data_IF_536984205795
#
_entry.id   IF_536984205795
#
_cell.length_a   1.000
_cell.length_b   1.000
_cell.length_c   1.000
_cell.angle_alpha   90.00
_cell.angle_beta   90.00
_cell.angle_gamma   90.00
#
_symmetry.space_group_name_H-M   'P 1'
#
loop_
_entity.id
_entity.type
_entity.pdbx_description
1 polymer ?
#
# COMPACT_ATOMS: atom_id res chain seq x y z
N UNK A 1 -30.93 4.68 -19.39
CA UNK A 1 -30.02 4.42 -18.31
C UNK A 1 -30.49 5.14 -17.37
N UNK A 2 -30.63 6.45 -16.82
CA UNK A 2 -31.12 7.12 -16.11
C UNK A 2 -32.59 6.87 -15.32
N UNK A 3 -33.30 6.62 -16.34
CA UNK A 3 -34.63 6.34 -15.71
C UNK A 3 -34.59 4.93 -14.57
N UNK A 4 -34.36 4.05 -15.18
CA UNK A 4 -33.74 3.15 -14.53
C UNK A 4 -33.16 3.28 -12.81
N UNK A 5 -32.13 4.66 -12.97
CA UNK A 5 -31.47 4.84 -11.31
C UNK A 5 -32.74 5.57 -10.63
N UNK A 6 -33.45 6.49 -11.14
CA UNK A 6 -34.50 7.09 -10.70
C UNK A 6 -35.57 6.01 -9.70
N UNK A 7 -35.97 5.04 -10.71
CA UNK A 7 -36.78 4.45 -10.00
C UNK A 7 -36.25 3.04 -8.98
N UNK A 8 -34.96 2.95 -8.70
CA UNK A 8 -34.23 2.04 -8.31
C UNK A 8 -34.08 3.07 -6.89
N UNK A 9 -33.42 4.16 -6.44
CA UNK A 9 -32.97 4.85 -5.51
C UNK A 9 -34.79 5.32 -4.60
N UNK A 10 -35.99 5.68 -5.40
CA UNK A 10 -36.91 6.17 -4.82
C UNK A 10 -37.75 4.90 -3.98
N UNK A 11 -37.51 3.52 -4.50
CA UNK A 11 -37.62 2.58 -3.93
C UNK A 11 -36.69 2.14 -2.88
N UNK A 12 -35.73 2.46 -3.06
CA UNK A 12 -34.63 2.14 -2.10
C UNK A 12 -35.11 3.03 -0.57
N UNK A 13 -34.98 4.44 -0.71
CA UNK A 13 -35.24 5.50 0.05
C UNK A 13 -36.78 5.25 0.65
N UNK A 14 -37.87 4.30 0.15
CA UNK A 14 -39.01 4.70 0.91
C UNK A 14 -38.74 3.07 1.55
N UNK A 15 -38.09 1.92 1.45
CA UNK A 15 -37.46 0.80 2.26
C UNK A 15 -37.35 0.93 3.26
N UNK A 16 -35.87 2.06 3.56
CA UNK A 16 -34.97 2.10 4.41
C UNK A 16 -35.81 3.62 5.01
N UNK A 17 -36.80 4.32 4.51
CA UNK A 17 -37.35 4.91 5.72
C UNK A 17 -38.60 4.09 6.83
N UNK A 18 -38.73 2.86 5.81
CA UNK A 18 -39.80 2.20 6.76
C UNK A 18 -38.31 1.03 7.84
N UNK A 19 -37.11 0.96 7.61
CA UNK A 19 -36.41 0.04 7.56
C UNK A 19 -35.09 0.37 7.95
N UNK A 20 -35.02 1.11 8.83
CA UNK A 20 -33.33 2.35 9.27
C UNK A 20 -32.59 1.58 8.77
N UNK A 21 -32.49 0.36 9.54
CA UNK A 21 -31.72 -0.47 9.66
C UNK A 21 -30.95 -1.79 8.63
N UNK A 22 -31.75 -2.01 7.73
CA UNK A 22 -31.53 -2.67 6.85
C UNK A 22 -30.15 -2.59 6.62
N UNK A 23 -29.13 -3.41 5.54
CA UNK A 23 -27.89 -3.67 5.37
C UNK A 23 -28.43 -2.75 3.52
N UNK A 24 -29.07 -2.64 2.91
CA UNK A 24 -29.42 -2.30 1.98
C UNK A 24 -29.00 -0.48 1.79
N UNK A 25 -28.59 0.02 2.73
CA UNK A 25 -27.64 1.10 3.25
C UNK A 25 -26.08 1.68 2.09
N UNK A 26 -26.16 0.38 1.85
CA UNK A 26 -24.92 0.32 0.98
C UNK A 26 -25.47 0.34 -0.55
N UNK A 27 -26.04 -0.38 -1.01
CA UNK A 27 -26.90 -0.43 -1.90
C UNK A 27 -27.38 0.81 -2.45
N UNK A 28 -28.33 1.61 -1.96
CA UNK A 28 -28.29 3.13 -1.53
C UNK A 28 -27.37 3.79 -1.82
N UNK A 29 -26.52 3.81 -1.06
CA UNK A 29 -25.20 4.50 -1.15
C UNK A 29 -24.72 4.29 -2.55
N UNK A 30 -24.40 3.49 -3.05
CA UNK A 30 -24.24 2.69 -4.70
C UNK A 30 -25.12 3.93 -5.95
N UNK A 31 -26.40 3.52 -5.28
CA UNK A 31 -27.25 4.47 -6.45
C UNK A 31 -26.65 5.85 -6.23
N UNK A 32 -27.23 6.67 -4.92
CA UNK A 32 -26.75 7.86 -4.39
C UNK A 32 -25.62 8.42 -5.36
N UNK A 33 -24.28 7.80 -5.08
CA UNK A 33 -22.83 7.70 -5.75
C UNK A 33 -23.35 7.82 -7.49
N UNK A 34 -23.71 7.14 -8.17
CA UNK A 34 -23.66 6.56 -9.46
C UNK A 34 -24.63 7.85 -10.15
N UNK A 35 -25.72 8.40 -9.15
CA UNK A 35 -26.01 9.77 -9.57
C UNK A 35 -25.43 11.17 -9.61
N UNK A 36 -24.38 11.18 -8.91
CA UNK A 36 -23.65 12.20 -8.55
C UNK A 36 -23.81 12.97 -7.16
N UNK A 37 -24.76 12.26 -6.28
CA UNK A 37 -25.31 12.90 -5.39
C UNK A 37 -24.20 12.18 -4.05
N UNK A 38 -22.67 12.80 -4.20
CA UNK A 38 -21.71 12.11 -3.43
C UNK A 38 -21.60 12.46 -2.10
N UNK A 39 -22.30 13.70 -1.39
CA UNK A 39 -22.08 13.96 -0.04
C UNK A 39 -23.28 13.31 0.79
N UNK A 40 -24.41 12.95 0.25
CA UNK A 40 -25.31 12.38 0.17
C UNK A 40 -24.92 10.44 0.57
N UNK A 41 -24.24 9.97 -0.38
CA UNK A 41 -23.70 8.49 -0.73
C UNK A 41 -22.83 8.89 0.93
N UNK A 42 -21.63 9.45 0.61
CA UNK A 42 -20.78 9.26 2.12
C UNK A 42 -21.96 9.72 3.15
N UNK A 43 -23.12 10.36 3.23
CA UNK A 43 -23.28 10.44 5.27
C UNK A 43 -24.06 9.12 5.19
N UNK A 44 -24.56 7.87 4.03
CA UNK A 44 -25.36 6.92 4.08
C UNK A 44 -23.81 5.75 4.43
N UNK A 45 -23.23 5.63 3.55
CA UNK A 45 -22.19 4.69 3.67
C UNK A 45 -21.65 4.88 5.16
N UNK A 46 -21.28 6.10 5.45
CA UNK A 46 -21.18 6.40 6.70
C UNK A 46 -21.64 5.63 8.14
N UNK A 47 -22.87 6.24 7.90
CA UNK A 47 -24.00 5.75 9.14
C UNK A 47 -24.45 4.20 9.05
N UNK A 48 -24.07 3.59 7.95
CA UNK A 48 -24.34 2.42 7.70
C UNK A 48 -23.25 1.29 8.19
N UNK A 49 -22.24 2.04 8.06
CA UNK A 49 -20.77 0.99 8.34
C UNK A 49 -20.22 1.40 9.83
N UNK A 50 -21.32 2.47 10.91
CA UNK A 50 -21.10 2.37 12.24
C UNK A 50 -21.86 1.42 13.06
N UNK A 51 -22.99 0.69 12.42
CA UNK A 51 -23.91 -0.35 12.90
C UNK A 51 -23.10 -1.63 12.13
N UNK A 52 -23.05 -1.86 10.76
CA UNK A 52 -22.56 -2.93 9.62
C UNK A 52 -21.04 -2.81 10.00
N UNK A 53 -19.82 -2.84 11.04
CA UNK A 53 -18.22 -2.61 10.77
C UNK A 53 -17.98 -4.27 10.00
N UNK A 54 -18.26 -5.23 9.58
CA UNK A 54 -17.91 -6.29 9.21
C UNK A 54 -18.85 -6.28 7.62
N UNK A 55 -19.19 -5.35 7.11
CA UNK A 55 -19.82 -5.09 5.77
C UNK A 55 -18.61 -4.95 4.74
N UNK A 56 -18.25 -5.98 4.09
CA UNK A 56 -17.18 -5.90 3.12
C UNK A 56 -17.61 -5.24 1.50
N UNK A 57 -18.97 -5.38 1.41
CA UNK A 57 -19.01 -4.97 -0.20
C UNK A 57 -19.78 -3.56 0.20
N UNK A 58 -19.92 -2.97 1.36
CA UNK A 58 -20.29 -1.59 1.63
C UNK A 58 -18.61 -0.92 1.97
N UNK A 59 -17.33 -1.45 2.31
CA UNK A 59 -16.47 -0.70 2.25
C UNK A 59 -15.57 -0.79 0.81
N UNK A 60 -16.42 -1.67 -0.02
CA UNK A 60 -16.16 -1.33 -1.58
C UNK A 60 -16.89 -0.04 -1.76
N UNK A 61 -17.51 0.09 -1.79
CA UNK A 61 -18.52 1.19 -2.07
C UNK A 61 -18.14 2.86 -1.53
N UNK A 62 -17.67 2.40 -0.06
CA UNK A 62 -17.30 3.62 0.23
C UNK A 62 -15.73 4.08 -0.46
N UNK A 63 -15.29 3.27 -0.61
CA UNK A 63 -13.62 3.08 -1.26
C UNK A 63 -13.86 4.11 -2.80
N UNK A 64 -14.96 3.54 -3.29
CA UNK A 64 -15.10 3.83 -4.42
C UNK A 64 -15.56 5.94 -4.51
N UNK A 65 -16.58 5.91 -3.42
CA UNK A 65 -16.64 7.58 -3.02
C UNK A 65 -15.60 8.20 -2.65
N UNK A 66 -14.95 7.47 -1.85
CA UNK A 66 -13.78 8.02 -1.62
C UNK A 66 -12.58 8.77 -2.39
N UNK A 67 -12.14 7.64 -3.52
CA UNK A 67 -11.48 7.92 -4.51
C UNK A 67 -12.17 8.71 -5.75
N UNK A 68 -13.26 9.42 -5.36
CA UNK A 68 -13.90 10.28 -6.27
C UNK A 68 -13.51 11.72 -5.35
N UNK A 69 -13.42 11.58 -4.47
CA UNK A 69 -13.42 13.17 -3.47
C UNK A 69 -11.45 13.38 -3.75
N UNK A 70 -11.03 12.27 -4.08
CA UNK A 70 -9.39 12.27 -4.21
C UNK A 70 -8.72 12.03 -2.70
N UNK A 71 -9.74 10.94 -1.75
CA UNK A 71 -8.78 10.60 -0.62
C UNK A 71 -8.35 9.44 -0.57
N UNK A 72 -7.64 8.83 -1.69
CA UNK A 72 -7.37 7.81 -2.16
C UNK A 72 -6.63 6.98 -1.32
N UNK A 73 -5.99 7.70 0.13
CA UNK A 73 -5.25 7.19 1.60
C UNK A 73 -6.31 6.37 2.41
N UNK A 74 -7.23 7.26 2.30
CA UNK A 74 -8.76 6.65 2.94
C UNK A 74 -9.31 5.30 2.25
N UNK A 75 -9.40 5.31 1.02
CA UNK A 75 -10.06 4.14 0.05
C UNK A 75 -9.13 3.04 0.45
N UNK A 76 -7.84 3.45 0.33
CA UNK A 76 -6.80 2.37 0.45
C UNK A 76 -7.07 1.22 1.87
N UNK A 77 -6.94 2.16 2.66
CA UNK A 77 -7.36 1.84 4.30
C UNK A 77 -8.53 1.20 4.19
N UNK A 78 -10.20 1.73 3.43
CA UNK A 78 -11.26 0.68 3.76
C UNK A 78 -11.12 -0.65 2.70
N UNK A 79 -10.14 -0.75 1.50
CA UNK A 79 -9.56 -1.57 1.00
C UNK A 79 -9.27 -2.56 1.64
N UNK A 80 -8.16 -2.28 1.89
CA UNK A 80 -7.76 -3.28 3.12
C UNK A 80 -7.97 -3.94 4.09
N UNK A 81 -9.43 -3.07 4.66
CA UNK A 81 -10.19 -3.85 5.56
C UNK A 81 -10.98 -5.24 4.83
N UNK A 82 -11.54 -4.76 3.42
CA UNK A 82 -11.80 -5.86 2.38
C UNK A 82 -11.48 -7.06 2.45
N UNK A 83 -9.55 -6.71 2.19
CA UNK A 83 -8.90 -7.96 1.98
C UNK A 83 -8.61 -8.48 3.02
N UNK A 84 -8.85 -7.76 4.49
CA UNK A 84 -8.85 -9.20 5.88
C UNK A 84 -9.94 -9.95 6.08
N UNK A 85 -11.00 -9.10 5.44
CA UNK A 85 -12.61 -9.86 5.29
C UNK A 85 -12.76 -10.78 4.14
N UNK A 86 -11.82 -10.62 3.13
CA UNK A 86 -12.51 -11.36 2.00
C UNK A 86 -11.03 -11.36 1.02
N UNK A 87 -10.01 -11.93 1.42
CA UNK A 87 -8.67 -12.10 1.07
C UNK A 87 -8.44 -12.00 -0.64
N UNK A 88 -9.39 -13.01 -1.51
CA UNK A 88 -9.45 -13.27 -2.80
C UNK A 88 -10.61 -12.17 -3.15
N UNK A 89 -11.33 -11.05 -2.90
CA UNK A 89 -11.67 -9.66 -3.62
C UNK A 89 -11.47 -9.15 -4.62
N UNK A 90 -11.58 -10.03 -5.59
CA UNK A 90 -10.76 -9.59 -7.18
C UNK A 90 -11.07 -7.65 -7.73
N UNK A 91 -12.47 -7.44 -7.11
CA UNK A 91 -12.32 -5.94 -6.73
C UNK A 91 -11.70 -4.68 -6.24
N UNK A 92 -11.40 -5.96 -4.74
CA UNK A 92 -10.87 -4.59 -3.93
C UNK A 92 -8.87 -4.48 -4.64
N UNK A 93 -8.68 -5.78 -4.75
CA UNK A 93 -7.34 -5.90 -5.52
C UNK A 93 -7.00 -5.03 -6.90
N UNK A 94 -7.88 -4.82 -7.58
CA UNK A 94 -8.43 -4.29 -8.60
C UNK A 94 -8.69 -2.45 -8.44
N UNK A 95 -9.52 -2.28 -7.25
CA UNK A 95 -9.38 -0.75 -6.69
C UNK A 95 -7.79 -0.53 -6.28
N UNK A 96 -7.45 -1.24 -5.72
CA UNK A 96 -6.13 -0.66 -4.95
C UNK A 96 -5.16 -0.38 -6.15
N UNK A 97 -4.89 -1.53 -6.98
CA UNK A 97 -4.11 -1.44 -8.25
C UNK A 97 -4.50 -0.10 -8.86
N UNK A 98 -5.36 0.35 -9.03
CA UNK A 98 -6.07 1.46 -9.94
C UNK A 98 -5.40 2.45 -9.23
N UNK A 99 -5.87 3.01 -7.95
CA UNK A 99 -4.95 3.95 -6.79
C UNK A 99 -3.38 3.84 -7.14
N UNK A 100 -3.01 2.79 -6.78
CA UNK A 100 -1.36 3.02 -7.22
C UNK A 100 -1.12 3.32 -8.40
N UNK A 101 -1.52 2.86 -9.19
CA UNK A 101 -1.23 3.24 -10.96
C UNK A 101 -0.89 4.56 -10.94
N UNK A 102 -2.35 5.44 -10.43
CA UNK A 102 -2.29 6.58 -10.38
C UNK A 102 -1.34 7.42 -9.58
N UNK A 103 -0.87 6.79 -8.59
CA UNK A 103 -0.24 7.89 -7.54
C UNK A 103 1.37 7.66 -7.95
N UNK A 104 1.73 6.18 -9.01
CA UNK A 104 2.57 5.93 -9.36
C UNK A 104 3.15 7.15 -10.47
N UNK A 105 1.95 7.16 -11.50
CA UNK A 105 2.14 7.92 -12.81
C UNK A 105 2.28 9.34 -12.42
N UNK A 106 1.69 9.89 -11.10
CA UNK A 106 1.51 11.26 -10.60
C UNK A 106 3.08 11.59 -10.32
N UNK A 107 3.69 10.31 -9.58
CA UNK A 107 4.84 10.69 -9.30
C UNK A 107 5.69 10.67 -10.68
N UNK A 108 5.62 10.03 -11.71
CA UNK A 108 6.51 9.46 -12.77
C UNK A 108 6.61 11.25 -13.63
N UNK A 109 5.03 11.94 -13.59
CA UNK A 109 4.90 13.08 -14.34
C UNK A 109 6.01 14.41 -13.79
N UNK A 110 7.00 14.40 -13.35
CA UNK A 110 7.52 15.14 -12.28
C UNK A 110 6.51 16.31 -11.69
N UNK A 111 5.27 16.20 -11.12
CA UNK A 111 5.16 17.08 -10.22
C UNK A 111 6.27 17.56 -8.98
N UNK A 112 6.96 17.77 -8.76
CA UNK A 112 7.83 18.56 -7.87
C UNK A 112 7.29 19.39 -6.87
N UNK A 113 5.97 19.25 -6.70
CA UNK A 113 5.39 20.55 -5.64
C UNK A 113 5.27 18.96 -4.19
N UNK A 114 6.23 19.49 -3.67
CA UNK A 114 6.40 19.46 -2.27
C UNK A 114 5.07 20.10 -1.41
N UNK A 115 3.96 19.39 -1.65
CA UNK A 115 2.90 19.74 -0.62
C UNK A 115 2.31 18.51 -0.15
N UNK A 116 2.21 17.42 0.78
CA UNK A 116 1.52 17.43 1.76
C UNK A 116 2.00 16.58 2.87
N UNK A 117 3.48 16.89 2.98
CA UNK A 117 3.91 16.21 4.64
C UNK A 117 3.82 16.95 5.22
N UNK A 118 3.41 18.40 5.18
CA UNK A 118 3.25 19.41 6.20
C UNK A 118 2.09 18.90 7.06
N UNK A 119 0.86 18.10 7.00
CA UNK A 119 -0.47 18.09 7.81
C UNK A 119 0.05 17.26 9.02
N UNK A 120 1.45 16.36 8.98
CA UNK A 120 1.84 15.82 9.97
C UNK A 120 2.49 16.28 11.32
N UNK A 121 3.31 16.96 10.43
CA UNK A 121 4.03 18.19 11.43
C UNK A 121 3.44 19.11 12.53
N UNK A 122 2.64 19.72 12.19
CA UNK A 122 1.87 20.93 12.87
C UNK A 122 0.99 20.61 14.44
N UNK A 123 2.12 19.11 15.31
CA UNK A 123 1.53 19.72 16.83
C UNK A 123 3.10 19.39 17.24
N UNK A 124 4.14 20.13 17.02
CA UNK A 124 4.94 20.03 18.14
C UNK A 124 4.90 21.35 19.01
N UNK A 125 4.13 20.80 19.95
CA UNK A 125 3.86 22.08 21.30
C UNK A 125 5.07 21.46 21.18
N UNK A 126 6.14 22.90 21.40
CA UNK A 126 7.35 23.59 21.80
C UNK A 126 6.86 22.77 23.75
N UNK A 127 8.25 22.21 23.87
CA UNK A 127 7.89 22.07 25.29
C UNK A 127 8.73 23.25 26.03
N UNK A 128 7.53 23.44 26.71
CA UNK A 128 8.30 24.66 27.92
C UNK A 128 9.13 24.15 28.38
N UNK A 129 10.07 25.10 29.30
CA UNK A 129 10.96 25.37 30.17
C UNK A 129 10.82 24.67 31.16
N UNK A 130 9.85 23.89 32.20
CA UNK A 130 9.36 23.36 33.02
C UNK A 130 9.82 21.82 32.59
N UNK A 131 8.95 21.23 31.10
CA UNK A 131 8.83 20.29 30.91
C UNK A 131 10.26 19.69 30.71
N UNK A 132 11.13 20.39 30.41
CA UNK A 132 12.53 20.18 29.93
C UNK A 132 13.14 19.91 31.26
N UNK A 133 13.00 20.30 32.09
CA UNK A 133 13.51 20.60 33.48
C UNK A 133 13.17 19.42 34.06
N UNK A 134 12.05 19.02 34.20
CA UNK A 134 11.31 17.94 35.08
C UNK A 134 11.78 16.22 34.12
N UNK A 135 11.76 16.36 33.13
CA UNK A 135 12.51 15.56 32.32
C UNK A 135 14.10 15.10 32.79
N UNK A 136 15.03 16.61 32.95
CA UNK A 136 16.46 16.18 33.45
C UNK A 136 16.40 15.76 34.73
N UNK A 137 15.60 15.86 35.73
CA UNK A 137 15.52 14.95 37.31
C UNK A 137 15.32 13.59 36.94
N UNK A 138 13.97 13.14 36.23
CA UNK A 138 14.07 11.77 36.06
C UNK A 138 15.21 10.93 35.40
N UNK A 139 15.95 11.98 34.73
CA UNK A 139 17.27 11.40 33.92
C UNK A 139 18.06 11.25 35.09
N UNK A 140 18.09 12.18 35.57
CA UNK A 140 19.87 12.55 36.43
C UNK A 140 19.53 10.97 37.50
N UNK A 141 18.32 10.54 37.94
CA UNK A 141 18.01 9.53 39.25
C UNK A 141 18.03 8.19 38.06
N UNK A 142 18.18 8.10 36.71
CA UNK A 142 18.01 6.97 36.15
C UNK A 142 19.60 6.28 36.02
N UNK A 143 20.68 6.97 36.47
CA UNK A 143 22.05 6.09 36.49
C UNK A 143 21.83 4.68 36.56
N UNK A 144 21.06 4.30 36.68
CA UNK A 144 21.09 2.78 36.84
C UNK A 144 20.78 2.18 35.36
N UNK A 145 20.30 3.06 34.35
CA UNK A 145 20.39 2.58 32.92
C UNK A 145 21.15 2.71 31.98
N UNK A 146 22.44 3.72 32.15
CA UNK A 146 23.25 4.14 31.38
C UNK A 146 23.88 2.41 30.93
N UNK A 147 23.31 1.70 29.92
CA UNK A 147 23.95 0.69 28.93
C UNK A 147 25.27 1.63 28.27
N UNK A 148 26.64 1.12 29.10
CA UNK A 148 27.71 1.29 28.40
C UNK A 148 27.76 0.99 27.41
N UNK A 149 28.05 2.20 26.20
CA UNK A 149 28.29 1.94 24.76
C UNK A 149 29.12 0.70 24.52
N UNK A 150 29.09 0.09 24.17
CA UNK A 150 29.45 -1.26 23.42
C UNK A 150 31.14 -0.56 23.20
N UNK A 151 32.42 -0.80 23.93
CA UNK A 151 33.60 -0.19 23.89
C UNK A 151 33.97 -0.55 22.13
N UNK A 152 33.84 -1.19 21.43
CA UNK A 152 33.61 -1.51 19.99
C UNK A 152 32.93 -1.14 18.92
N UNK A 153 31.75 0.10 19.00
CA UNK A 153 31.05 0.10 18.48
C UNK A 153 31.78 1.30 17.38
N UNK A 154 32.78 2.16 17.42
CA UNK A 154 33.78 2.60 17.12
C UNK A 154 34.81 1.97 16.05
N UNK A 155 34.56 0.81 15.71
CA UNK A 155 35.10 -0.69 14.73
C UNK A 155 34.47 0.01 13.88
N UNK A 156 34.98 0.23 12.52
CA UNK A 156 35.00 0.51 11.30
C UNK A 156 34.09 -1.03 11.01
N UNK A 157 32.98 -0.94 10.56
CA UNK A 157 32.31 -2.42 10.10
C UNK A 157 32.90 -2.81 8.93
N UNK A 158 33.33 -4.01 9.57
CA UNK A 158 34.16 -5.15 8.54
C UNK A 158 32.85 -6.02 8.03
N UNK A 159 31.93 -6.01 6.59
CA UNK A 159 31.23 -7.10 6.17
C UNK A 159 31.81 -8.17 6.27
N UNK A 160 31.53 -9.31 6.80
CA UNK A 160 31.76 -10.86 6.62
C UNK A 160 32.32 -11.27 5.75
N UNK A 161 33.82 -11.44 4.69
CA UNK A 161 34.12 -11.82 3.34
C UNK A 161 33.02 -12.80 2.42
N UNK A 162 32.20 -13.40 3.35
CA UNK A 162 30.80 -14.28 2.64
C UNK A 162 29.50 -14.32 3.36
N UNK A 163 28.72 -13.24 2.89
CA UNK A 163 27.14 -13.23 2.59
C UNK A 163 27.04 -14.51 1.88
N UNK A 164 26.38 -15.06 1.98
CA UNK A 164 25.64 -16.07 1.20
C UNK A 164 24.64 -15.68 -0.11
N UNK A 165 25.44 -15.36 -1.39
CA UNK A 165 24.78 -14.46 -2.32
C UNK A 165 23.65 -14.81 -2.59
N UNK A 166 22.74 -14.64 -2.42
CA UNK A 166 21.24 -14.72 -2.26
C UNK A 166 21.27 -14.43 -4.10
N UNK A 167 21.24 -15.32 -4.97
CA UNK A 167 20.61 -15.26 -6.24
C UNK A 167 19.73 -16.05 -6.48
N UNK A 168 19.20 -14.90 -7.16
CA UNK A 168 17.32 -15.36 -7.54
C UNK A 168 16.92 -15.06 -9.02
N UNK A 169 15.87 -16.00 -9.48
CA UNK A 169 15.85 -15.73 -11.03
C UNK A 169 14.82 -14.29 -11.31
N UNK A 170 14.59 -13.36 -9.92
CA UNK A 170 14.02 -12.33 -10.04
C UNK A 170 15.42 -11.27 -10.33
N UNK A 171 16.57 -11.73 -9.74
CA UNK A 171 17.85 -11.06 -10.01
C UNK A 171 18.29 -10.86 -11.72
N UNK A 172 18.13 -12.29 -12.07
CA UNK A 172 18.46 -12.46 -13.27
C UNK A 172 17.68 -11.57 -14.13
N UNK A 173 16.48 -11.82 -14.16
CA UNK A 173 15.26 -10.91 -14.85
C UNK A 173 15.55 -9.05 -15.15
N UNK A 174 16.13 -8.90 -13.83
CA UNK A 174 16.34 -7.64 -13.16
C UNK A 174 17.62 -7.28 -14.28
N UNK A 175 19.03 -7.90 -14.15
CA UNK A 175 19.77 -7.64 -14.89
C UNK A 175 19.89 -7.56 -16.70
N UNK A 176 18.85 -8.55 -17.33
CA UNK A 176 18.44 -8.13 -18.29
C UNK A 176 18.02 -7.10 -18.65
N UNK A 177 16.59 -6.68 -18.16
CA UNK A 177 16.34 -5.22 -18.21
C UNK A 177 17.10 -3.83 -18.36
N UNK A 178 18.24 -3.85 -17.57
CA UNK A 178 19.04 -2.93 -17.60
C UNK A 178 20.22 -3.58 -18.45
N UNK A 179 20.19 -4.14 -19.35
CA UNK A 179 21.47 -4.44 -20.59
C UNK A 179 22.47 -5.10 -19.95
N UNK A 180 22.65 -5.34 -18.39
CA UNK A 180 23.98 -5.77 -17.92
C UNK A 180 23.89 -7.26 -17.97
N UNK A 181 24.28 -7.94 -19.54
CA UNK A 181 24.33 -9.21 -19.61
C UNK A 181 25.10 -10.33 -18.98
N UNK A 182 26.89 -9.32 -19.13
CA UNK A 182 27.44 -10.10 -18.34
C UNK A 182 27.17 -10.39 -16.91
N UNK A 183 26.73 -9.77 -16.02
CA UNK A 183 25.92 -9.81 -14.43
C UNK A 183 25.08 -10.61 -14.85
N UNK A 184 24.09 -10.79 -15.67
CA UNK A 184 22.39 -11.86 -15.77
C UNK A 184 23.87 -13.35 -15.88
N UNK A 185 24.65 -13.50 -17.12
CA UNK A 185 25.35 -14.48 -17.43
C UNK A 185 25.93 -15.03 -15.93
N UNK A 186 26.70 -14.64 -15.33
CA UNK A 186 26.96 -14.72 -13.80
C UNK A 186 26.03 -15.57 -12.88
N UNK A 187 24.62 -14.49 -12.73
CA UNK A 187 23.54 -15.35 -12.09
C UNK A 187 23.08 -16.80 -12.67
N UNK A 188 23.06 -16.47 -13.65
CA UNK A 188 22.75 -17.90 -14.17
C UNK A 188 23.46 -19.16 -14.26
N UNK A 189 25.05 -18.58 -14.08
CA UNK A 189 26.08 -19.99 -13.82
C UNK A 189 25.87 -20.36 -12.29
N UNK A 190 25.04 -19.27 -11.22
CA UNK A 190 25.11 -19.98 -9.54
C UNK A 190 23.82 -20.30 -9.67
N UNK A 191 22.74 -20.26 -10.17
CA UNK A 191 21.58 -20.68 -10.34
C UNK A 191 21.84 -22.53 -10.72
N UNK A 192 22.17 -22.07 -11.59
CA UNK A 192 22.55 -23.95 -12.21
C UNK A 192 23.11 -24.55 -11.21
N UNK A 193 24.36 -24.16 -10.31
CA UNK A 193 24.96 -25.05 -8.96
C UNK A 193 23.82 -24.99 -8.42
N UNK A 194 22.72 -24.63 -8.05
CA UNK A 194 22.39 -24.15 -6.71
C UNK A 194 20.25 -25.21 -7.30
N UNK A 195 20.08 -25.10 -8.64
CA UNK A 195 19.05 -26.11 -8.83
C UNK A 195 19.62 -26.75 -10.36
N UNK A 196 19.97 -28.12 -10.20
CA UNK A 196 20.84 -28.82 -10.97
C UNK A 196 19.62 -29.07 -12.43
N UNK A 197 18.49 -29.51 -11.21
CA UNK A 197 17.13 -30.36 -12.05
C UNK A 197 16.67 -28.56 -13.42
N UNK A 198 16.95 -27.82 -13.05
CA UNK A 198 16.15 -26.76 -14.03
C UNK A 198 17.49 -26.14 -15.11
N UNK A 199 18.92 -26.83 -14.65
CA UNK A 199 20.39 -26.96 -15.93
C UNK A 199 19.55 -26.65 -17.25
N UNK A 200 19.07 -26.93 -17.70
CA UNK A 200 18.28 -27.29 -19.44
C UNK A 200 18.02 -25.84 -19.87
N UNK A 201 16.93 -25.31 -18.51
CA UNK A 201 16.06 -24.13 -18.92
C UNK A 201 17.04 -23.31 -18.66
N UNK A 202 17.95 -22.88 -17.75
CA UNK A 202 19.22 -21.98 -18.04
C UNK A 202 20.01 -22.00 -19.04
N UNK A 203 20.37 -23.16 -19.32
CA UNK A 203 21.58 -23.27 -20.19
C UNK A 203 20.83 -22.60 -21.69
N UNK A 204 19.41 -22.93 -21.89
CA UNK A 204 19.14 -22.04 -23.09
C UNK A 204 19.05 -20.57 -23.14
N UNK A 205 18.67 -20.07 -21.73
CA UNK A 205 19.13 -18.97 -21.75
C UNK A 205 20.48 -18.05 -21.93
N UNK A 206 21.42 -18.96 -21.27
CA UNK A 206 23.07 -18.66 -21.68
C UNK A 206 23.41 -18.47 -22.92
N UNK A 207 22.74 -18.86 -23.77
CA UNK A 207 23.03 -19.18 -25.25
C UNK A 207 22.30 -18.23 -25.90
N UNK A 208 21.11 -17.52 -25.59
CA UNK A 208 20.72 -16.19 -26.00
C UNK A 208 21.63 -15.14 -25.26
N UNK A 209 21.83 -14.98 -24.10
CA UNK A 209 23.25 -14.27 -23.34
C UNK A 209 24.32 -13.84 -23.99
N UNK A 210 25.00 -14.78 -24.83
CA UNK A 210 26.14 -14.67 -25.56
C UNK A 210 26.19 -14.29 -26.55
N UNK A 211 24.79 -14.24 -27.19
CA UNK A 211 24.52 -13.62 -28.81
C UNK A 211 24.47 -11.86 -28.66
N UNK A 212 24.39 -11.69 -27.06
CA UNK A 212 24.16 -10.24 -26.81
C UNK A 212 25.49 -9.58 -25.88
N UNK A 213 26.19 -10.49 -25.47
CA UNK A 213 27.40 -10.07 -24.93
C UNK A 213 28.87 -10.08 -25.74
N UNK A 214 28.66 -10.83 -26.97
CA UNK A 214 29.52 -11.10 -28.40
C UNK A 214 28.36 -10.64 -29.03
N UNK A 215 27.93 -9.51 -30.15
CA UNK A 215 27.01 -9.20 -30.83
C UNK A 215 27.51 -9.74 -32.06
#
# INVERSE_FOLDING_TARGET
MKLSYDLDLNRLREFLSRNPDSPLFARYADVLFKKGLINEAMIVIEKGLKKYQLYSTAYIVYAKILMHKGRDEEALENLRKVLKLSPNCQTAKFLIDKILNKQFLFRMKGDHSETQTSSILQRKKQPEKSDVEEILERFQNADSLIIKADPDFDKIYQPPEETPEIVTETMYHILLNQGLFDKAYQVLQKLILKNPSRKDYYERQIEFLKTKINP
#
